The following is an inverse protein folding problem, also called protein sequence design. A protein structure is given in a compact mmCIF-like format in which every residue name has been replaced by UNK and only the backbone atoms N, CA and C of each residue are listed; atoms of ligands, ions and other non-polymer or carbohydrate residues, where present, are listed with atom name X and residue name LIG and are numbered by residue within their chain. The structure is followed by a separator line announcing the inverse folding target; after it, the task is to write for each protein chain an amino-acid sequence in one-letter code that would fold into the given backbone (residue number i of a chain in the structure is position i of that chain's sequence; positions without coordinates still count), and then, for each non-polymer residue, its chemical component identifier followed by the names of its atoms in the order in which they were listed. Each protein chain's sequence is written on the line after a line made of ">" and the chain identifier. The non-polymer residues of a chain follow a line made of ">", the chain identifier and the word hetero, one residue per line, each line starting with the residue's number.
data_IF_719194931002
#
_entry.id   IF_719194931002
#
_cell.length_a   1.000
_cell.length_b   1.000
_cell.length_c   1.000
_cell.angle_alpha   90.00
_cell.angle_beta   90.00
_cell.angle_gamma   90.00
#
_symmetry.space_group_name_H-M   'P 1'
#
loop_
_entity.id
_entity.type
_entity.pdbx_description
1 polymer ?
2 polymer ?
3 water ?
#
loop_
_entity_poly.entity_id
_entity_poly.type
_entity_poly.pdbx_seq_one_letter_code
_entity_poly.pdbx_strand_id
1 'polyribonucleotide' 'GAGGACCUAGAUCACCCCUC' ?
#
# COMPACT_ATOMS: atom_id res chain seq x y z
N UNK C 1 11.96 1.33 10.84
CA UNK C 1 10.68 0.58 11.09
C UNK C 1 10.50 0.22 12.55
N UNK C 2 9.29 0.45 13.06
CA UNK C 2 8.92 0.17 14.44
C UNK C 2 7.56 -0.52 14.39
N UNK C 3 7.14 -1.16 15.49
CA UNK C 3 5.84 -1.83 15.55
C UNK C 3 4.66 -0.89 15.82
N UNK C 4 4.95 0.34 16.25
CA UNK C 4 3.90 1.32 16.52
C UNK C 4 4.30 2.68 15.95
N UNK C 5 3.54 3.10 14.96
CA UNK C 5 3.76 4.39 14.32
C UNK C 5 2.51 5.24 14.50
N UNK C 6 2.70 6.55 14.61
CA UNK C 6 1.62 7.52 14.77
C UNK C 6 1.78 8.64 13.74
N UNK C 7 0.66 9.15 13.24
CA UNK C 7 0.62 10.26 12.30
C UNK C 7 -0.50 11.15 12.81
N UNK C 8 -0.48 12.42 12.43
CA UNK C 8 -1.54 13.36 12.83
C UNK C 8 -2.21 13.79 11.54
N UNK C 9 -3.47 13.47 11.40
CA UNK C 9 -4.22 13.79 10.21
C UNK C 9 -5.32 14.84 10.46
N UNK C 10 -5.24 15.99 9.77
CA UNK C 10 -6.27 17.00 9.98
C UNK C 10 -7.67 16.37 10.02
N UNK C 11 -8.55 16.95 10.80
CA UNK C 11 -9.90 16.42 10.93
C UNK C 11 -10.72 16.39 9.63
N UNK C 12 -10.68 17.46 8.85
CA UNK C 12 -11.44 17.54 7.61
C UNK C 12 -10.89 16.65 6.55
N UNK C 13 -9.79 15.97 6.88
CA UNK C 13 -9.12 15.07 5.95
C UNK C 13 -9.16 13.59 6.39
N UNK C 14 -9.39 13.35 7.68
CA UNK C 14 -9.42 11.99 8.25
C UNK C 14 -10.49 11.07 7.65
N UNK C 15 -11.62 11.62 7.26
CA UNK C 15 -12.68 10.78 6.70
C UNK C 15 -12.29 10.06 5.41
N UNK C 16 -11.25 10.58 4.75
CA UNK C 16 -10.76 10.03 3.49
C UNK C 16 -10.07 8.69 3.69
N UNK C 17 -9.53 8.46 4.87
CA UNK C 17 -8.87 7.19 5.13
C UNK C 17 -9.84 6.27 5.86
N UNK C 18 -10.92 6.84 6.37
CA UNK C 18 -11.95 6.06 7.06
C UNK C 18 -12.90 5.49 5.98
N UNK C 19 -13.45 6.37 5.15
CA UNK C 19 -14.33 5.91 4.10
C UNK C 19 -15.73 5.59 4.60
N UNK C 20 -16.69 5.43 3.70
CA UNK C 20 -18.06 5.14 4.09
C UNK C 20 -18.15 3.96 5.03
N UNK C 21 -18.67 4.21 6.23
CA UNK C 21 -18.81 3.17 7.23
C UNK C 21 -17.48 2.59 7.70
N UNK C 22 -16.38 3.25 7.34
CA UNK C 22 -15.07 2.80 7.75
C UNK C 22 -14.49 1.73 6.85
N UNK C 23 -15.12 1.53 5.69
CA UNK C 23 -14.69 0.51 4.74
C UNK C 23 -13.29 0.68 4.15
N UNK C 24 -12.78 1.91 4.13
CA UNK C 24 -11.45 2.16 3.58
C UNK C 24 -10.41 1.78 4.62
N UNK C 25 -10.63 2.23 5.84
CA UNK C 25 -9.74 1.95 6.97
C UNK C 25 -9.57 0.44 7.01
N UNK C 26 -10.69 -0.27 7.04
CA UNK C 26 -10.73 -1.74 7.06
C UNK C 26 -9.94 -2.32 5.91
N UNK C 27 -10.02 -1.68 4.75
CA UNK C 27 -9.34 -2.11 3.54
C UNK C 27 -7.83 -2.08 3.70
N UNK C 28 -7.32 -0.94 4.19
CA UNK C 28 -5.87 -0.78 4.41
C UNK C 28 -5.33 -1.75 5.42
N UNK C 29 -6.19 -2.17 6.35
CA UNK C 29 -5.80 -3.11 7.38
C UNK C 29 -5.68 -4.52 6.79
N UNK C 30 -6.63 -4.86 5.93
CA UNK C 30 -6.63 -6.16 5.27
C UNK C 30 -5.41 -6.24 4.35
N UNK C 31 -5.19 -5.17 3.59
CA UNK C 31 -4.07 -5.07 2.67
C UNK C 31 -2.68 -5.08 3.30
N UNK C 32 -2.56 -4.48 4.47
CA UNK C 32 -1.27 -4.35 5.16
C UNK C 32 -1.06 -5.32 6.31
N UNK C 33 -2.15 -5.79 6.91
CA UNK C 33 -2.03 -6.70 8.03
C UNK C 33 -1.80 -5.98 9.34
N UNK C 34 -1.82 -4.65 9.26
CA UNK C 34 -1.62 -3.78 10.42
C UNK C 34 -2.94 -3.27 10.99
N UNK C 35 -2.92 -2.84 12.23
CA UNK C 35 -4.12 -2.31 12.86
C UNK C 35 -4.00 -0.79 12.88
N UNK C 36 -5.01 -0.13 12.34
CA UNK C 36 -5.03 1.33 12.32
C UNK C 36 -6.11 1.71 13.32
N UNK C 37 -5.74 2.60 14.23
CA UNK C 37 -6.63 3.06 15.29
C UNK C 37 -6.64 4.58 15.23
N UNK C 38 -7.81 5.17 15.05
CA UNK C 38 -7.88 6.60 14.98
C UNK C 38 -8.43 7.11 16.28
N UNK C 39 -7.95 8.26 16.73
CA UNK C 39 -8.41 8.85 17.98
C UNK C 39 -9.93 9.00 17.91
N UNK C 40 -10.57 9.15 19.06
CA UNK C 40 -12.01 9.30 19.06
C UNK C 40 -12.40 10.68 18.55
N UNK C 41 -13.61 10.82 18.02
CA UNK C 41 -14.03 12.12 17.50
C UNK C 41 -13.89 13.22 18.58
N UNK C 42 -13.33 14.37 18.20
CA UNK C 42 -13.17 15.44 19.16
C UNK C 42 -11.89 15.36 19.97
N UNK C 43 -11.17 14.27 19.78
CA UNK C 43 -9.90 14.02 20.46
C UNK C 43 -8.76 14.32 19.48
N UNK C 44 -8.08 15.46 19.67
CA UNK C 44 -6.99 15.88 18.78
C UNK C 44 -5.71 16.12 19.54
N UNK C 45 -4.62 16.25 18.81
CA UNK C 45 -3.35 16.53 19.47
C UNK C 45 -3.55 17.90 20.09
N UNK C 46 -3.06 18.11 21.32
CA UNK C 46 -3.25 19.42 21.93
C UNK C 46 -2.89 20.57 20.99
N UNK C 47 -3.68 21.64 21.07
CA UNK C 47 -3.42 22.79 20.24
C UNK C 47 -3.53 22.52 18.74
N UNK C 48 -4.53 21.74 18.35
CA UNK C 48 -4.75 21.43 16.94
C UNK C 48 -6.09 20.72 16.74
N UNK C 49 -6.43 20.49 15.48
CA UNK C 49 -7.66 19.78 15.10
C UNK C 49 -7.25 18.58 14.25
N UNK C 50 -6.18 17.92 14.67
CA UNK C 50 -5.63 16.76 14.00
C UNK C 50 -5.93 15.54 14.83
N UNK C 51 -6.52 14.55 14.19
CA UNK C 51 -6.83 13.28 14.84
C UNK C 51 -5.54 12.45 14.84
N UNK C 52 -5.31 11.71 15.92
CA UNK C 52 -4.12 10.88 16.01
C UNK C 52 -4.42 9.54 15.38
N UNK C 53 -3.57 9.12 14.46
CA UNK C 53 -3.76 7.82 13.81
C UNK C 53 -2.66 6.89 14.29
N UNK C 54 -3.04 5.83 15.00
CA UNK C 54 -2.06 4.88 15.52
C UNK C 54 -2.02 3.55 14.78
N UNK C 55 -0.86 3.25 14.22
CA UNK C 55 -0.69 2.04 13.46
C UNK C 55 0.20 1.09 14.22
N UNK C 56 -0.22 -0.17 14.28
CA UNK C 56 0.54 -1.20 14.99
C UNK C 56 0.56 -2.52 14.24
N UNK C 57 1.62 -3.28 14.44
CA UNK C 57 1.78 -4.58 13.79
C UNK C 57 3.24 -4.85 13.57
N UNK C 58 3.57 -5.79 12.70
CA UNK C 58 4.97 -6.09 12.40
C UNK C 58 5.57 -4.80 11.81
N UNK C 59 6.90 -4.62 11.90
CA UNK C 59 7.50 -3.41 11.34
C UNK C 59 7.16 -3.20 9.88
N UNK C 60 7.17 -4.30 9.12
CA UNK C 60 6.86 -4.24 7.69
C UNK C 60 5.42 -3.83 7.44
N UNK C 61 4.51 -4.32 8.26
CA UNK C 61 3.08 -3.99 8.12
C UNK C 61 2.75 -2.57 8.53
N UNK C 62 3.31 -2.10 9.65
CA UNK C 62 3.08 -0.74 10.14
C UNK C 62 3.66 0.31 9.18
N UNK C 63 4.74 -0.06 8.49
CA UNK C 63 5.39 0.84 7.55
C UNK C 63 4.61 0.94 6.24
N UNK C 64 4.01 -0.16 5.80
CA UNK C 64 3.25 -0.16 4.56
C UNK C 64 1.96 0.62 4.84
N UNK C 65 1.40 0.38 6.02
CA UNK C 65 0.17 1.03 6.48
C UNK C 65 0.37 2.51 6.58
N UNK C 66 1.46 2.89 7.25
CA UNK C 66 1.75 4.31 7.41
C UNK C 66 1.99 4.98 6.06
N UNK C 67 2.59 4.26 5.12
CA UNK C 67 2.87 4.84 3.81
C UNK C 67 1.63 5.01 2.95
N UNK C 68 0.75 4.01 2.94
CA UNK C 68 -0.46 4.11 2.14
C UNK C 68 -1.38 5.20 2.65
N UNK C 69 -1.48 5.32 3.98
CA UNK C 69 -2.32 6.36 4.59
C UNK C 69 -1.81 7.76 4.26
N UNK C 70 -0.54 8.03 4.51
CA UNK C 70 0.04 9.33 4.20
C UNK C 70 -0.10 9.62 2.70
N UNK C 71 0.13 8.61 1.88
CA UNK C 71 -0.02 8.77 0.44
C UNK C 71 -1.45 9.16 0.17
N UNK C 72 -2.38 8.50 0.84
CA UNK C 72 -3.81 8.77 0.69
C UNK C 72 -4.20 10.18 1.08
N UNK C 73 -3.62 10.66 2.18
CA UNK C 73 -3.89 12.02 2.66
C UNK C 73 -3.28 13.06 1.71
N UNK C 74 -2.13 12.73 1.16
CA UNK C 74 -1.44 13.62 0.23
C UNK C 74 -2.17 13.69 -1.10
N UNK C 75 -2.75 12.57 -1.51
CA UNK C 75 -3.50 12.50 -2.76
C UNK C 75 -4.72 13.40 -2.64
N UNK C 76 -5.45 13.21 -1.54
CA UNK C 76 -6.63 14.00 -1.20
C UNK C 76 -6.36 15.50 -1.26
N UNK C 77 -5.33 15.94 -0.52
CA UNK C 77 -4.94 17.34 -0.46
C UNK C 77 -4.78 17.93 -1.85
N UNK C 78 -4.14 17.17 -2.74
CA UNK C 78 -3.92 17.63 -4.10
C UNK C 78 -5.24 17.86 -4.81
N UNK C 79 -6.05 16.82 -4.87
CA UNK C 79 -7.37 16.88 -5.48
C UNK C 79 -8.18 18.06 -4.94
N UNK C 80 -8.06 18.30 -3.64
CA UNK C 80 -8.78 19.38 -2.99
C UNK C 80 -8.16 20.73 -3.31
N UNK C 81 -6.91 20.73 -3.77
CA UNK C 81 -6.21 21.97 -4.09
C UNK C 81 -6.27 22.28 -5.57
N UNK C 82 -6.87 21.37 -6.33
CA UNK C 82 -6.98 21.53 -7.77
C UNK C 82 -8.44 21.67 -8.21
N UNK C 83 -9.30 20.87 -7.60
CA UNK C 83 -10.73 20.82 -7.90
C UNK C 83 -11.63 21.63 -6.98
N UNK C 84 -12.85 21.95 -7.46
CA UNK C 84 -13.83 22.72 -6.68
C UNK C 84 -14.55 21.81 -5.68
N UNK C 85 -14.69 22.27 -4.45
CA UNK C 85 -15.36 21.50 -3.40
C UNK C 85 -16.86 21.50 -3.58
N UNK C 86 -17.44 20.31 -3.74
CA UNK C 86 -18.89 20.19 -3.92
C UNK C 86 -19.62 20.58 -2.65
N UNK C 87 -20.78 21.21 -2.80
CA UNK C 87 -21.58 21.65 -1.65
C UNK C 87 -23.08 21.49 -1.94
N UNK D 1 17.46 4.70 1.55
CA UNK D 1 17.54 3.20 1.65
C UNK D 1 17.62 2.80 0.21
N UNK D 2 16.90 1.74 -0.21
CA UNK D 2 16.95 1.45 -1.63
C UNK D 2 15.84 2.08 -2.50
N UNK D 3 16.19 2.74 -3.61
CA UNK D 3 15.14 3.32 -4.51
C UNK D 3 14.80 2.48 -5.73
N UNK D 4 15.33 1.27 -5.78
CA UNK D 4 15.06 0.31 -6.84
C UNK D 4 15.20 -1.09 -6.21
N UNK D 5 14.11 -1.80 -6.26
CA UNK D 5 14.10 -3.14 -5.70
C UNK D 5 13.66 -4.11 -6.79
N UNK D 6 14.18 -5.33 -6.72
CA UNK D 6 13.84 -6.33 -7.73
C UNK D 6 13.39 -7.63 -7.11
N UNK D 7 12.25 -8.14 -7.58
CA UNK D 7 11.73 -9.43 -7.13
C UNK D 7 11.58 -10.31 -8.35
N UNK D 8 11.80 -11.61 -8.15
CA UNK D 8 11.66 -12.59 -9.21
C UNK D 8 10.36 -13.32 -8.90
N UNK D 9 9.43 -13.29 -9.85
CA UNK D 9 8.14 -13.92 -9.65
C UNK D 9 7.89 -15.00 -10.70
N UNK D 10 7.66 -16.26 -10.28
CA UNK D 10 7.41 -17.33 -11.25
C UNK D 10 6.44 -16.86 -12.30
N UNK D 11 6.59 -17.36 -13.51
CA UNK D 11 5.71 -16.95 -14.60
C UNK D 11 4.20 -17.28 -14.37
N UNK D 12 3.91 -18.46 -13.85
CA UNK D 12 2.52 -18.86 -13.62
C UNK D 12 1.87 -18.05 -12.48
N UNK D 13 2.69 -17.27 -11.79
CA UNK D 13 2.21 -16.49 -10.66
C UNK D 13 2.10 -14.98 -10.94
N UNK D 14 2.94 -14.50 -11.85
CA UNK D 14 3.01 -13.08 -12.22
C UNK D 14 1.68 -12.45 -12.60
N UNK D 15 0.81 -13.21 -13.24
CA UNK D 15 -0.48 -12.65 -13.61
C UNK D 15 -1.32 -12.21 -12.42
N UNK D 16 -0.96 -12.70 -11.23
CA UNK D 16 -1.69 -12.37 -10.00
C UNK D 16 -1.46 -10.94 -9.53
N UNK D 17 -0.34 -10.35 -9.93
CA UNK D 17 -0.03 -8.99 -9.56
C UNK D 17 -0.34 -8.06 -10.72
N UNK D 18 -0.52 -8.62 -11.91
CA UNK D 18 -0.84 -7.82 -13.08
C UNK D 18 -2.35 -7.61 -13.12
N UNK D 19 -3.08 -8.70 -12.95
CA UNK D 19 -4.53 -8.67 -12.95
C UNK D 19 -5.12 -8.46 -14.33
N UNK D 20 -6.44 -8.54 -14.46
CA UNK D 20 -7.07 -8.36 -15.77
C UNK D 20 -6.70 -7.03 -16.40
N UNK D 21 -6.07 -7.09 -17.58
CA UNK D 21 -5.67 -5.87 -18.25
C UNK D 21 -4.60 -5.03 -17.54
N UNK D 22 -3.96 -5.57 -16.49
CA UNK D 22 -2.94 -4.86 -15.75
C UNK D 22 -3.48 -4.08 -14.59
N UNK D 23 -4.81 -4.14 -14.48
CA UNK D 23 -5.60 -3.44 -13.49
C UNK D 23 -5.09 -3.50 -12.08
N UNK D 24 -4.50 -4.63 -11.71
CA UNK D 24 -3.97 -4.81 -10.37
C UNK D 24 -2.64 -4.11 -10.22
N UNK D 25 -1.78 -4.27 -11.21
CA UNK D 25 -0.47 -3.67 -11.21
C UNK D 25 -0.70 -2.18 -11.02
N UNK D 26 -1.61 -1.63 -11.80
CA UNK D 26 -1.94 -0.20 -11.75
C UNK D 26 -2.43 0.24 -10.37
N UNK D 27 -3.22 -0.62 -9.73
CA UNK D 27 -3.75 -0.36 -8.40
C UNK D 27 -2.62 -0.19 -7.39
N UNK D 28 -1.68 -1.14 -7.36
CA UNK D 28 -0.56 -1.10 -6.43
C UNK D 28 0.32 0.13 -6.65
N UNK D 29 0.40 0.55 -7.90
CA UNK D 29 1.19 1.73 -8.24
C UNK D 29 0.50 2.97 -7.68
N UNK D 30 -0.83 2.96 -7.76
CA UNK D 30 -1.61 4.09 -7.26
C UNK D 30 -1.53 4.14 -5.74
N UNK D 31 -1.67 2.97 -5.12
CA UNK D 31 -1.64 2.85 -3.68
C UNK D 31 -0.32 3.21 -3.05
N UNK D 32 0.77 2.89 -3.75
CA UNK D 32 2.10 3.12 -3.23
C UNK D 32 2.84 4.30 -3.84
N UNK D 33 2.49 4.66 -5.06
CA UNK D 33 3.15 5.78 -5.71
C UNK D 33 4.48 5.36 -6.30
N UNK D 34 4.72 4.05 -6.35
CA UNK D 34 5.96 3.52 -6.92
C UNK D 34 5.66 3.02 -8.32
N UNK D 35 6.71 2.76 -9.10
CA UNK D 35 6.53 2.28 -10.45
C UNK D 35 6.95 0.83 -10.52
N UNK D 36 6.01 -0.03 -10.87
CA UNK D 36 6.28 -1.44 -10.96
C UNK D 36 6.43 -1.80 -12.43
N UNK D 37 7.61 -2.29 -12.79
CA UNK D 37 7.90 -2.66 -14.15
C UNK D 37 8.18 -4.16 -14.17
N UNK D 38 7.45 -4.90 -14.98
CA UNK D 38 7.68 -6.33 -15.06
C UNK D 38 8.43 -6.62 -16.34
N UNK D 39 9.35 -7.57 -16.28
CA UNK D 39 10.14 -7.93 -17.44
C UNK D 39 9.19 -8.30 -18.56
N UNK D 40 9.67 -8.26 -19.80
CA UNK D 40 8.80 -8.59 -20.93
C UNK D 40 8.44 -10.08 -21.00
N UNK D 41 7.38 -10.44 -21.68
CA UNK D 41 7.03 -11.85 -21.76
C UNK D 41 8.21 -12.69 -22.28
N UNK D 42 8.49 -13.83 -21.64
CA UNK D 42 9.56 -14.77 -22.07
C UNK D 42 10.96 -14.30 -21.72
N UNK D 43 10.91 -13.35 -20.83
CA UNK D 43 12.08 -12.61 -20.31
C UNK D 43 12.35 -12.92 -18.85
N UNK D 44 13.04 -13.98 -18.61
CA UNK D 44 13.31 -14.43 -17.21
C UNK D 44 14.72 -14.32 -16.62
N UNK D 45 14.72 -14.36 -15.30
CA UNK D 45 15.94 -14.31 -14.56
C UNK D 45 16.68 -15.47 -15.20
N UNK D 46 18.02 -15.43 -15.24
CA UNK D 46 18.76 -16.52 -15.87
C UNK D 46 18.57 -17.95 -15.35
N UNK D 47 18.24 -18.86 -16.25
CA UNK D 47 18.06 -20.26 -15.91
C UNK D 47 16.75 -20.56 -15.24
N UNK D 48 15.87 -19.56 -15.23
CA UNK D 48 14.57 -19.69 -14.59
C UNK D 48 13.45 -19.31 -15.55
N UNK D 49 12.23 -19.34 -14.99
CA UNK D 49 11.02 -18.96 -15.70
C UNK D 49 10.37 -18.01 -14.72
N UNK D 50 11.22 -17.15 -14.16
CA UNK D 50 10.82 -16.14 -13.20
C UNK D 50 10.92 -14.79 -13.86
N UNK D 51 9.82 -14.07 -13.89
CA UNK D 51 9.79 -12.74 -14.49
C UNK D 51 10.40 -11.82 -13.47
N UNK D 52 11.06 -10.78 -13.95
CA UNK D 52 11.72 -9.83 -13.06
C UNK D 52 10.79 -8.67 -12.80
N UNK D 53 10.56 -8.37 -11.54
CA UNK D 53 9.70 -7.26 -11.17
C UNK D 53 10.58 -6.16 -10.59
N UNK D 54 10.58 -5.01 -11.26
CA UNK D 54 11.40 -3.87 -10.83
C UNK D 54 10.57 -2.72 -10.25
N UNK D 55 10.77 -2.45 -8.97
CA UNK D 55 10.06 -1.39 -8.27
C UNK D 55 11.01 -0.22 -8.03
N UNK D 56 10.54 0.97 -8.38
CA UNK D 56 11.31 2.19 -8.23
C UNK D 56 10.43 3.32 -7.68
N UNK D 57 11.05 4.21 -6.91
CA UNK D 57 10.32 5.31 -6.33
C UNK D 57 11.06 5.70 -5.08
N UNK D 58 10.42 6.50 -4.21
CA UNK D 58 11.08 6.90 -2.97
C UNK D 58 11.34 5.59 -2.21
N UNK D 59 12.32 5.58 -1.30
CA UNK D 59 12.60 4.35 -0.55
C UNK D 59 11.36 3.80 0.17
N UNK D 60 10.53 4.70 0.69
CA UNK D 60 9.33 4.34 1.41
C UNK D 60 8.32 3.70 0.48
N UNK D 61 8.24 4.21 -0.74
CA UNK D 61 7.30 3.73 -1.73
C UNK D 61 7.72 2.40 -2.32
N UNK D 62 9.02 2.25 -2.57
CA UNK D 62 9.52 1.02 -3.18
C UNK D 62 9.44 -0.13 -2.19
N UNK D 63 9.48 0.21 -0.91
CA UNK D 63 9.41 -0.77 0.18
C UNK D 63 7.95 -1.25 0.37
N UNK D 64 7.03 -0.28 0.41
CA UNK D 64 5.61 -0.54 0.54
C UNK D 64 5.16 -1.38 -0.65
N UNK D 65 5.61 -0.98 -1.84
CA UNK D 65 5.27 -1.68 -3.08
C UNK D 65 5.83 -3.09 -3.05
N UNK D 66 7.08 -3.22 -2.64
CA UNK D 66 7.73 -4.52 -2.57
C UNK D 66 7.04 -5.43 -1.56
N UNK D 67 6.60 -4.84 -0.45
CA UNK D 67 5.93 -5.62 0.58
C UNK D 67 4.58 -6.16 0.16
N UNK D 68 3.77 -5.34 -0.50
CA UNK D 68 2.43 -5.75 -0.95
C UNK D 68 2.46 -6.78 -2.04
N UNK D 69 3.45 -6.67 -2.92
CA UNK D 69 3.61 -7.61 -4.03
C UNK D 69 4.00 -8.99 -3.52
N UNK D 70 5.07 -9.05 -2.73
CA UNK D 70 5.52 -10.32 -2.14
C UNK D 70 4.38 -10.96 -1.31
N UNK D 71 3.64 -10.13 -0.58
CA UNK D 71 2.51 -10.59 0.23
C UNK D 71 1.50 -11.21 -0.71
N UNK D 72 1.20 -10.51 -1.79
CA UNK D 72 0.25 -10.98 -2.81
C UNK D 72 0.69 -12.31 -3.42
N UNK D 73 1.98 -12.44 -3.71
CA UNK D 73 2.50 -13.69 -4.28
C UNK D 73 2.44 -14.80 -3.25
N UNK D 74 2.67 -14.46 -1.99
CA UNK D 74 2.63 -15.46 -0.94
C UNK D 74 1.17 -15.92 -0.71
N UNK D 75 0.25 -14.97 -0.72
CA UNK D 75 -1.16 -15.29 -0.54
C UNK D 75 -1.57 -16.30 -1.60
N UNK D 76 -1.29 -15.94 -2.86
CA UNK D 76 -1.63 -16.77 -4.00
C UNK D 76 -1.12 -18.19 -3.83
N UNK D 77 0.17 -18.32 -3.59
CA UNK D 77 0.80 -19.63 -3.39
C UNK D 77 0.02 -20.46 -2.40
N UNK D 78 -0.39 -19.83 -1.30
CA UNK D 78 -1.15 -20.51 -0.28
C UNK D 78 -2.46 -21.05 -0.85
N UNK D 79 -3.27 -20.15 -1.40
CA UNK D 79 -4.57 -20.48 -1.99
C UNK D 79 -4.44 -21.60 -3.01
N UNK D 80 -3.32 -21.60 -3.74
CA UNK D 80 -3.03 -22.61 -4.76
C UNK D 80 -2.57 -23.94 -4.19
N UNK D 81 -2.00 -23.89 -2.99
CA UNK D 81 -1.46 -25.07 -2.33
C UNK D 81 -2.49 -25.72 -1.37
N UNK D 82 -3.61 -25.08 -1.16
CA UNK D 82 -4.65 -25.62 -0.29
C UNK D 82 -5.55 -26.60 -1.05
N UNK D 83 -4.96 -27.28 -2.02
CA UNK D 83 -5.67 -28.28 -2.83
C UNK D 83 -4.94 -29.63 -2.93
N UNK D 84 -5.30 -30.58 -2.05
CA UNK D 84 -4.68 -31.91 -2.03
C UNK D 84 -5.00 -32.74 -3.30
#
# INVERSE_FOLDING_TARGET
>C
MKELVEIAVPENLVGAILGKGGKTLVEYQELTGARIQISKKGEFLPGTRNRRVTITGSPAATQAAQYLISQRVTYEQGVRASNPQKV
>D
MKELVEIAVPENLVGAILGKGGKTLVEYQELTGARIQISKKGEFLPGTRNRRVTITGSPAATQAAQYLISQRVTYEQGVRASNPQKV
#
